data_IF_423607975522
#
_entry.id   IF_423607975522
#
_cell.length_a   1.000
_cell.length_b   1.000
_cell.length_c   1.000
_cell.angle_alpha   90.00
_cell.angle_beta   90.00
_cell.angle_gamma   90.00
#
_symmetry.space_group_name_H-M   'P 1'
#
loop_
_entity.id
_entity.type
_entity.pdbx_description
1 polymer ?
#
# COMPACT_ATOMS: atom_id res chain seq x y z
N UNK A 1 -8.34 26.94 -3.09
CA UNK A 1 -7.57 25.81 -2.12
C UNK A 1 -7.90 25.04 -3.15
N UNK A 2 -6.21 24.67 -3.99
CA UNK A 2 -5.66 23.91 -4.33
C UNK A 2 -6.65 22.27 -4.18
N UNK A 3 -6.91 21.85 -5.39
CA UNK A 3 -7.55 20.42 -5.23
C UNK A 3 -6.50 19.47 -4.49
N UNK A 4 -5.10 19.57 -4.70
CA UNK A 4 -4.24 19.12 -3.61
C UNK A 4 -4.61 19.58 -2.52
N UNK A 5 -4.50 20.47 -1.64
CA UNK A 5 -4.64 21.20 -0.53
C UNK A 5 -5.87 20.68 0.52
N UNK A 6 -6.91 20.57 -0.59
CA UNK A 6 -8.32 19.50 -0.22
C UNK A 6 -7.94 18.38 0.19
N UNK A 7 -7.15 17.51 -0.78
CA UNK A 7 -6.83 16.23 -0.08
C UNK A 7 -5.74 15.90 0.70
N UNK A 8 -4.71 16.91 0.99
CA UNK A 8 -3.97 16.85 2.43
C UNK A 8 -4.63 16.85 3.61
N UNK A 9 -6.29 17.41 3.50
CA UNK A 9 -6.70 17.73 5.02
C UNK A 9 -7.63 16.72 5.38
N UNK A 10 -6.40 16.18 6.87
CA UNK A 10 -6.95 14.81 7.46
C UNK A 10 -8.48 15.52 8.26
N UNK A 11 -9.63 14.77 7.60
CA UNK A 11 -11.09 14.85 8.18
C UNK A 11 -10.83 14.71 10.01
N UNK A 12 -11.30 15.42 10.66
CA UNK A 12 -11.14 15.28 12.12
C UNK A 12 -11.77 14.11 12.62
N UNK A 13 -11.54 12.96 13.25
CA UNK A 13 -12.19 11.51 13.53
C UNK A 13 -11.86 11.79 15.18
N UNK A 14 -12.68 11.34 15.32
CA UNK A 14 -12.88 10.49 16.99
C UNK A 14 -11.46 10.13 17.26
N UNK A 15 -11.15 9.37 17.13
CA UNK A 15 -9.44 8.59 17.36
C UNK A 15 -8.50 9.62 16.84
N UNK A 16 -8.25 10.98 15.84
CA UNK A 16 -7.70 12.20 15.68
C UNK A 16 -7.35 12.69 16.93
N UNK A 17 -7.88 13.28 17.85
CA UNK A 17 -8.33 13.55 18.87
C UNK A 17 -7.23 12.93 19.76
N UNK A 18 -8.01 11.52 20.01
CA UNK A 18 -7.69 10.17 21.13
C UNK A 18 -5.98 10.54 20.88
N UNK A 19 -5.66 10.30 19.74
CA UNK A 19 -4.07 10.64 19.32
C UNK A 19 -3.23 11.77 19.86
N UNK A 20 -3.87 12.92 19.98
CA UNK A 20 -3.09 13.76 20.68
C UNK A 20 -3.09 13.90 21.49
N UNK A 21 -4.54 13.68 22.77
CA UNK A 21 -4.25 13.64 24.07
C UNK A 21 -2.94 12.56 24.35
N UNK A 22 -2.88 11.46 23.61
CA UNK A 22 -2.35 10.12 24.08
C UNK A 22 -1.09 10.75 23.65
N UNK A 23 -0.08 11.31 22.91
CA UNK A 23 0.95 11.98 22.68
C UNK A 23 1.46 12.65 23.90
N UNK A 24 0.19 13.93 23.62
CA UNK A 24 0.64 14.68 24.67
C UNK A 24 0.78 14.56 26.25
N UNK A 25 0.22 13.38 26.35
CA UNK A 25 0.38 12.60 27.84
C UNK A 25 1.83 12.06 28.21
N UNK A 26 2.54 11.55 26.99
CA UNK A 26 3.56 10.99 26.87
C UNK A 26 4.29 11.97 26.79
N UNK A 27 4.44 13.21 26.65
CA UNK A 27 5.50 14.39 26.85
C UNK A 27 6.55 13.93 28.16
N UNK A 28 5.85 13.69 29.25
CA UNK A 28 6.12 13.45 30.50
C UNK A 28 7.48 12.27 30.62
N UNK A 29 7.60 11.49 29.58
CA UNK A 29 8.38 9.94 29.52
C UNK A 29 9.47 10.44 28.73
N UNK A 30 9.65 11.67 28.07
CA UNK A 30 10.68 11.66 26.78
C UNK A 30 12.02 12.05 27.48
N UNK A 31 12.23 11.75 28.19
CA UNK A 31 13.60 12.44 29.04
C UNK A 31 13.99 10.85 29.61
N UNK A 32 13.34 10.01 29.95
CA UNK A 32 13.12 8.95 30.77
C UNK A 32 14.47 7.95 30.52
N UNK A 33 14.86 7.52 31.19
CA UNK A 33 16.22 6.69 31.00
C UNK A 33 16.25 5.47 30.28
N UNK A 34 15.17 5.16 30.41
CA UNK A 34 14.40 3.59 29.98
C UNK A 34 12.88 3.78 29.37
N UNK A 35 12.67 2.42 28.70
CA UNK A 35 11.24 2.40 28.33
C UNK A 35 10.43 1.71 29.42
N UNK A 36 10.68 1.33 30.72
CA UNK A 36 10.15 0.42 31.22
C UNK A 36 8.36 1.41 32.11
N UNK A 37 8.43 2.74 32.79
CA UNK A 37 7.73 3.14 32.91
C UNK A 37 6.61 3.34 32.10
N UNK A 38 6.76 4.00 30.79
CA UNK A 38 5.77 4.01 29.38
C UNK A 38 5.41 3.02 29.30
N UNK A 39 6.07 1.93 29.47
CA UNK A 39 5.80 0.08 29.27
C UNK A 39 4.69 -0.14 29.95
N UNK A 40 4.88 0.13 31.15
CA UNK A 40 3.51 -0.27 32.14
C UNK A 40 2.65 0.78 31.75
N UNK A 41 2.53 2.34 31.38
CA UNK A 41 1.39 3.08 31.16
C UNK A 41 0.71 2.50 30.28
N UNK A 42 1.47 2.21 29.35
CA UNK A 42 0.80 1.09 28.47
C UNK A 42 -0.04 0.08 28.54
N UNK A 43 0.51 -1.05 29.34
CA UNK A 43 -0.19 -2.23 29.90
C UNK A 43 -1.80 -1.72 30.86
N UNK A 44 -0.92 -0.54 31.89
CA UNK A 44 -2.30 -0.12 32.33
C UNK A 44 -3.30 0.32 31.99
N UNK A 45 -3.54 1.06 30.78
CA UNK A 45 -4.18 1.92 29.81
C UNK A 45 -5.33 0.59 29.09
N UNK A 46 -4.35 0.04 28.59
CA UNK A 46 -4.55 -1.11 27.99
C UNK A 46 -5.91 -2.41 28.83
N UNK A 47 -5.35 -2.48 29.71
CA UNK A 47 -5.88 -3.24 30.96
C UNK A 47 -7.23 -2.46 31.33
N UNK A 48 -7.18 -1.20 31.58
CA UNK A 48 -8.81 -0.45 31.70
C UNK A 48 -9.83 -0.43 30.52
N UNK A 49 -9.70 -0.65 29.22
CA UNK A 49 -10.28 -0.24 27.96
C UNK A 49 -10.91 -1.50 28.14
N UNK A 50 -12.40 -1.74 28.16
CA UNK A 50 -13.16 -3.11 28.09
C UNK A 50 -13.47 -3.49 27.02
N UNK A 51 -13.10 -2.97 25.86
CA UNK A 51 -13.14 -3.67 24.51
C UNK A 51 -12.11 -3.55 23.70
N UNK A 52 -11.62 -4.94 24.08
CA UNK A 52 -9.74 -5.39 23.71
C UNK A 52 -10.09 -4.97 22.08
N UNK A 53 -11.33 -5.05 20.98
CA UNK A 53 -10.79 -4.65 19.57
C UNK A 53 -11.11 -3.15 19.33
N UNK A 54 -11.64 -2.40 20.42
CA UNK A 54 -11.72 -1.15 19.82
C UNK A 54 -10.49 -0.22 19.07
N UNK A 55 -10.71 0.93 18.40
CA UNK A 55 -9.54 1.26 17.97
C UNK A 55 -9.00 2.08 19.13
N UNK A 56 -8.83 2.36 20.38
CA UNK A 56 -8.38 2.78 21.61
C UNK A 56 -7.53 1.90 21.86
N UNK A 57 -7.67 0.77 22.07
CA UNK A 57 -6.88 -0.52 22.58
C UNK A 57 -5.65 -0.56 21.78
N UNK A 58 -6.47 -0.68 20.12
CA UNK A 58 -5.38 -0.76 19.03
C UNK A 58 -4.31 0.28 19.31
N UNK A 59 -4.51 1.42 19.25
CA UNK A 59 -3.93 2.76 19.30
C UNK A 59 -2.86 2.67 20.47
N UNK A 60 -2.86 1.77 21.91
CA UNK A 60 -2.42 1.63 22.67
C UNK A 60 -1.27 0.77 22.26
N UNK A 61 -1.63 -0.45 21.82
CA UNK A 61 -0.86 -1.57 21.42
C UNK A 61 -0.22 -0.94 20.59
N UNK A 62 -0.55 -0.14 19.34
CA UNK A 62 0.46 0.09 18.43
C UNK A 62 1.72 0.81 18.63
N UNK A 63 1.32 2.03 19.99
CA UNK A 63 1.94 2.45 20.29
C UNK A 63 3.34 2.10 21.33
N UNK A 64 2.68 0.95 22.50
CA UNK A 64 3.52 0.08 23.10
C UNK A 64 4.63 -1.12 22.23
N UNK A 65 3.63 -1.33 20.70
CA UNK A 65 4.46 -2.02 19.85
C UNK A 65 6.02 -1.40 19.49
N UNK A 66 5.62 -0.19 19.10
CA UNK A 66 6.31 0.76 18.93
C UNK A 66 8.03 1.03 19.24
N UNK A 67 7.51 1.48 20.80
CA UNK A 67 8.19 1.56 22.04
C UNK A 67 9.10 0.19 22.61
N UNK A 68 8.51 -1.02 22.19
CA UNK A 68 8.79 -1.80 22.35
C UNK A 68 10.09 -2.53 21.79
N UNK A 69 9.94 -2.40 20.15
CA UNK A 69 11.09 -2.27 19.60
C UNK A 69 12.31 -1.10 19.09
N UNK A 70 12.03 -0.03 20.28
CA UNK A 70 13.15 0.79 20.21
C UNK A 70 14.97 -0.03 20.22
N UNK A 71 14.75 -1.17 21.35
CA UNK A 71 16.22 -1.93 21.40
C UNK A 71 16.54 -2.25 19.96
N UNK A 72 15.46 -2.93 18.74
CA UNK A 72 15.66 -2.98 17.65
C UNK A 72 15.98 -1.94 17.02
N UNK A 73 15.43 -0.93 16.55
CA UNK A 73 15.66 0.16 15.98
C UNK A 73 17.62 1.08 16.63
N UNK A 74 17.86 0.59 17.85
CA UNK A 74 18.68 1.20 18.03
C UNK A 74 20.26 0.57 17.14
N UNK A 75 20.04 -0.48 16.77
CA UNK A 75 20.83 -1.43 16.10
C UNK A 75 21.11 -0.66 15.12
N UNK A 76 20.22 0.16 14.23
CA UNK A 76 19.94 0.35 12.77
C UNK A 76 21.28 1.23 12.51
N UNK A 77 21.89 2.04 13.58
CA UNK A 77 23.10 2.97 13.54
C UNK A 77 24.34 2.25 13.83
N UNK A 78 24.48 1.04 14.23
CA UNK A 78 25.39 0.20 14.46
C UNK A 78 26.28 -0.37 13.83
N UNK A 79 27.74 0.65 13.53
CA UNK A 79 28.89 0.37 12.41
C UNK A 79 29.06 -0.85 12.44
N UNK A 80 28.95 -2.06 13.47
CA UNK A 80 29.86 -3.27 13.80
C UNK A 80 28.90 -3.91 13.58
N UNK A 81 27.21 -4.39 14.04
CA UNK A 81 26.54 -5.18 13.87
C UNK A 81 26.13 -4.79 11.99
N UNK A 82 26.23 -4.63 11.19
CA UNK A 82 25.98 -3.91 10.16
C UNK A 82 24.27 -3.57 10.02
N UNK A 83 23.95 -2.93 8.43
CA UNK A 83 22.76 -3.07 8.16
C UNK A 83 21.75 -3.66 7.82
N UNK A 84 20.46 -3.34 8.81
CA UNK A 84 19.04 -4.20 8.49
C UNK A 84 19.18 -4.21 7.29
N UNK A 85 18.16 -5.69 6.81
CA UNK A 85 18.22 -6.17 6.22
C UNK A 85 16.41 -5.37 5.17
N UNK A 86 15.99 -5.49 4.10
CA UNK A 86 14.88 -4.75 3.70
C UNK A 86 13.63 -5.49 4.39
N UNK A 87 13.89 -6.78 4.33
CA UNK A 87 12.79 -7.53 4.94
C UNK A 87 12.41 -7.73 6.73
N UNK A 88 13.81 -7.26 7.28
CA UNK A 88 13.80 -6.65 8.94
C UNK A 88 13.11 -5.52 8.74
N UNK A 89 12.97 -4.51 8.11
CA UNK A 89 12.31 -3.41 8.35
C UNK A 89 10.81 -3.50 7.94
N UNK A 90 10.78 -4.63 6.98
CA UNK A 90 9.42 -4.71 6.62
C UNK A 90 8.24 -5.57 7.83
N UNK A 91 9.00 -6.34 8.43
CA UNK A 91 8.41 -7.27 9.54
C UNK A 91 8.16 -6.05 10.51
N UNK A 92 8.77 -5.19 10.70
CA UNK A 92 8.61 -4.32 12.01
C UNK A 92 7.63 -3.13 11.55
N UNK A 93 7.33 -2.84 10.18
CA UNK A 93 6.25 -2.58 9.91
C UNK A 93 4.64 -3.11 9.58
N UNK A 94 4.61 -4.34 9.34
CA UNK A 94 3.90 -5.66 9.13
C UNK A 94 3.23 -6.16 10.77
N UNK A 95 4.09 -5.85 12.10
CA UNK A 95 3.74 -6.20 13.06
C UNK A 95 2.59 -4.94 13.68
N UNK A 96 2.86 -3.49 12.90
CA UNK A 96 1.70 -2.34 13.46
C UNK A 96 0.64 -2.82 12.45
N UNK A 97 0.84 -3.19 11.31
CA UNK A 97 -0.37 -3.40 10.46
C UNK A 97 -1.31 -4.40 11.07
N UNK A 98 -0.47 -5.34 11.26
CA UNK A 98 -1.63 -6.82 11.80
C UNK A 98 -2.44 -6.00 13.26
N UNK A 99 -1.78 -5.14 14.23
CA UNK A 99 -2.80 -4.51 15.32
C UNK A 99 -3.60 -3.55 14.75
N UNK A 100 -3.16 -2.71 13.28
CA UNK A 100 -4.40 -2.03 12.74
C UNK A 100 -5.54 -2.43 12.33
N UNK A 101 -5.15 -3.77 11.82
CA UNK A 101 -5.90 -4.28 10.68
C UNK A 101 -6.79 -5.83 11.45
N UNK A 102 -6.19 -6.10 12.77
CA UNK A 102 -6.81 -7.40 13.20
C UNK A 102 -8.27 -7.55 13.60
N UNK A 103 -9.12 -6.89 13.19
CA UNK A 103 -10.65 -6.89 13.32
C UNK A 103 -11.03 -6.86 12.26
N UNK A 104 -10.60 -6.52 11.02
CA UNK A 104 -10.65 -6.13 9.75
C UNK A 104 -10.77 -7.48 8.65
N UNK A 105 -12.32 -8.00 8.59
CA UNK A 105 -12.54 -9.59 7.87
C UNK A 105 -12.23 -9.16 6.20
N UNK A 106 -12.37 -8.22 6.00
CA UNK A 106 -12.55 -7.82 4.26
C UNK A 106 -11.67 -7.02 3.64
N UNK A 107 -10.82 -6.62 4.61
CA UNK A 107 -9.24 -5.96 4.21
C UNK A 107 -8.22 -6.44 5.07
N UNK A 108 -7.40 -7.61 3.97
CA UNK A 108 -6.06 -8.19 3.94
C UNK A 108 -4.85 -7.22 4.37
N UNK A 109 -3.90 -7.79 4.97
CA UNK A 109 -2.30 -6.81 4.28
C UNK A 109 -1.33 -8.16 4.48
N UNK A 110 -1.42 -8.62 3.03
CA UNK A 110 0.20 -9.73 2.45
C UNK A 110 1.30 -9.24 2.72
N UNK A 111 2.29 -10.10 3.32
CA UNK A 111 3.66 -9.77 3.00
C UNK A 111 4.44 -10.90 2.53
N UNK A 112 5.57 -10.37 2.13
CA UNK A 112 6.27 -12.06 1.57
C UNK A 112 6.09 -12.16 -0.01
N UNK A 113 6.66 -10.71 -0.75
CA UNK A 113 7.09 -11.16 -2.42
C UNK A 113 5.99 -11.58 -2.58
N UNK A 114 4.45 -11.23 -2.89
CA UNK A 114 3.67 -11.29 -3.66
C UNK A 114 3.74 -10.81 -5.22
N UNK A 115 3.50 -11.62 -6.17
CA UNK A 115 3.05 -11.55 -7.62
C UNK A 115 1.39 -10.27 -7.74
N UNK A 116 2.02 -9.43 -7.96
CA UNK A 116 0.54 -8.32 -8.41
C UNK A 116 -0.26 -8.52 -9.92
N UNK A 117 -1.08 -9.29 -9.28
CA UNK A 117 -2.11 -9.61 -10.56
C UNK A 117 -2.74 -7.95 -11.73
N UNK A 118 -2.94 -7.33 -11.06
CA UNK A 118 -2.78 -6.18 -11.65
C UNK A 118 -2.08 -5.51 -12.59
N UNK A 119 -0.32 -5.97 -12.13
CA UNK A 119 0.42 -5.46 -12.80
C UNK A 119 0.70 -6.24 -14.01
N UNK A 120 0.32 -7.41 -13.65
CA UNK A 120 0.34 -8.96 -14.92
C UNK A 120 -0.43 -8.67 -15.81
N UNK A 121 -2.21 -8.41 -15.33
CA UNK A 121 -2.92 -7.46 -17.07
C UNK A 121 -2.10 -6.45 -17.45
N UNK A 122 -2.07 -5.59 -16.91
CA UNK A 122 -1.32 -4.50 -17.42
C UNK A 122 -0.10 -4.47 -18.37
N UNK A 123 0.59 -5.86 -17.91
CA UNK A 123 1.58 -6.34 -19.10
C UNK A 123 1.37 -6.91 -20.28
N UNK A 124 0.47 -7.80 -20.24
CA UNK A 124 -0.52 -8.43 -21.63
C UNK A 124 -1.21 -7.54 -21.89
N UNK A 125 -2.10 -6.05 -21.83
CA UNK A 125 -2.30 -5.52 -22.47
C UNK A 125 -1.50 -4.57 -23.38
N UNK A 126 -0.32 -4.03 -22.69
CA UNK A 126 0.70 -3.03 -23.48
C UNK A 126 1.80 -4.03 -24.16
N UNK A 127 2.59 -5.06 -23.70
CA UNK A 127 3.16 -6.01 -24.52
C UNK A 127 3.13 -7.18 -24.97
N UNK A 128 2.12 -7.14 -24.92
CA UNK A 128 1.55 -8.74 -25.24
C UNK A 128 2.12 -10.25 -24.48
N UNK A 129 3.05 -10.00 -23.55
CA UNK A 129 3.63 -10.55 -23.01
C UNK A 129 2.91 -11.59 -21.62
N UNK A 130 2.71 -12.53 -21.48
CA UNK A 130 2.08 -13.49 -20.73
C UNK A 130 3.02 -13.25 -19.41
N UNK A 131 4.35 -13.13 -19.16
CA UNK A 131 5.14 -13.40 -17.84
C UNK A 131 5.23 -12.46 -16.53
N UNK A 132 5.07 -13.20 -15.89
CA UNK A 132 4.50 -13.08 -14.29
C UNK A 132 4.29 -11.76 -14.35
N UNK A 133 3.63 -11.56 -13.12
CA UNK A 133 3.49 -10.11 -12.28
C UNK A 133 4.63 -9.41 -11.62
N UNK A 134 4.85 -8.21 -11.41
CA UNK A 134 5.95 -7.59 -10.65
C UNK A 134 5.49 -8.46 -8.52
N UNK A 135 7.09 -8.56 -8.19
CA UNK A 135 6.78 -8.58 -6.80
C UNK A 135 6.99 -7.83 -6.30
N UNK A 136 6.36 -7.50 -5.15
CA UNK A 136 5.85 -6.54 -4.15
C UNK A 136 6.03 -7.09 -2.68
N UNK A 137 6.29 -6.43 -2.06
CA UNK A 137 7.08 -6.43 -0.74
C UNK A 137 5.40 -6.95 0.22
N UNK A 138 4.65 -5.62 0.29
CA UNK A 138 3.40 -5.83 1.44
C UNK A 138 2.17 -5.63 -0.13
N UNK A 139 1.07 -6.30 -0.12
CA UNK A 139 -0.07 -6.12 -1.07
C UNK A 139 -1.33 -6.07 -0.11
N UNK A 140 -1.98 -5.22 -0.17
CA UNK A 140 -3.28 -4.90 0.74
C UNK A 140 -4.63 -5.44 -0.17
N UNK A 141 -4.92 -6.36 -0.24
CA UNK A 141 -6.40 -6.72 -0.65
C UNK A 141 -7.52 -7.03 -0.01
N UNK A 142 -8.98 -6.65 -1.17
CA UNK A 142 -9.71 -7.12 -0.47
C UNK A 142 -10.72 -8.15 -1.10
N UNK A 143 -11.28 -9.21 -0.26
CA UNK A 143 -12.11 -10.28 -0.54
C UNK A 143 -13.78 -10.08 -0.79
N UNK A 144 -14.35 -10.51 -1.99
CA UNK A 144 -15.57 -11.07 -1.87
C UNK A 144 -15.85 -12.21 -2.70
N UNK A 145 -17.04 -13.05 -2.27
CA UNK A 145 -17.21 -14.18 -2.80
C UNK A 145 -16.09 -15.24 -3.50
N UNK A 146 -15.08 -15.13 -2.40
CA UNK A 146 -13.78 -15.71 -3.24
C UNK A 146 -12.95 -15.50 -4.44
N UNK A 147 -13.27 -14.14 -4.93
CA UNK A 147 -12.73 -13.36 -5.43
C UNK A 147 -11.84 -12.51 -4.74
N UNK A 148 -10.70 -12.17 -4.96
CA UNK A 148 -9.38 -11.61 -4.46
C UNK A 148 -9.10 -10.31 -5.23
N UNK A 149 -9.11 -8.94 -4.37
CA UNK A 149 -9.19 -7.96 -5.99
C UNK A 149 -8.07 -6.97 -4.90
N UNK A 150 -7.11 -6.61 -5.08
CA UNK A 150 -5.82 -5.91 -4.57
C UNK A 150 -5.89 -4.21 -4.44
N UNK A 151 -5.95 -3.79 -3.61
CA UNK A 151 -6.20 -2.32 -2.89
C UNK A 151 -5.01 -1.47 -3.21
N UNK A 152 -3.68 -1.70 -2.92
CA UNK A 152 -2.40 -0.81 -3.20
C UNK A 152 -1.02 -1.94 -2.77
N UNK A 153 -0.38 -1.44 -3.24
CA UNK A 153 1.50 -1.72 -2.63
C UNK A 153 1.78 -0.80 -1.95
N UNK A 154 2.38 -1.44 -0.93
CA UNK A 154 3.50 -0.93 -0.10
C UNK A 154 5.19 -1.63 -0.45
N UNK A 155 5.98 -0.75 -0.44
CA UNK A 155 7.69 -1.35 -0.88
C UNK A 155 8.45 -0.66 0.24
N UNK A 156 9.25 -1.50 0.42
CA UNK A 156 10.43 -1.52 1.71
C UNK A 156 11.89 -1.17 0.76
N UNK A 157 12.83 -0.26 1.39
CA UNK A 157 13.66 -0.39 0.89
C UNK A 157 14.89 -0.13 2.21
N UNK A 158 16.21 -1.29 2.12
CA UNK A 158 16.84 -0.49 3.87
C UNK A 158 17.32 0.89 3.58
N UNK A 159 17.55 1.34 4.42
CA UNK A 159 18.19 3.09 5.03
C UNK A 159 19.06 3.16 4.10
N UNK A 160 20.05 2.24 3.79
CA UNK A 160 21.67 2.33 3.25
C UNK A 160 21.09 2.31 1.53
N UNK A 161 20.11 2.22 1.33
CA UNK A 161 19.55 1.88 -0.24
C UNK A 161 20.32 3.59 -1.17
N UNK A 162 20.79 3.92 -2.07
CA UNK A 162 20.88 4.82 -2.89
C UNK A 162 19.34 5.53 -2.89
N UNK A 163 19.54 7.16 -3.75
CA UNK A 163 18.67 7.83 -3.70
C UNK A 163 18.39 7.61 -5.49
N UNK A 164 18.89 6.53 -6.07
CA UNK A 164 18.74 6.53 -7.17
C UNK A 164 17.95 4.87 -7.05
N UNK A 165 18.69 4.04 -6.29
CA UNK A 165 17.60 2.80 -5.45
C UNK A 165 16.07 3.22 -5.72
N UNK A 166 16.10 4.22 -4.71
CA UNK A 166 14.78 4.90 -3.87
C UNK A 166 14.08 5.26 -5.35
N UNK A 167 14.48 6.04 -6.47
CA UNK A 167 13.49 6.54 -7.30
C UNK A 167 13.18 5.62 -7.75
N UNK A 168 13.99 4.77 -8.57
CA UNK A 168 13.61 3.76 -9.15
C UNK A 168 12.14 3.03 -8.50
N UNK A 169 11.93 2.50 -7.08
CA UNK A 169 11.20 2.09 -6.77
C UNK A 169 10.63 2.63 -6.30
N UNK A 170 10.25 3.75 -6.38
CA UNK A 170 9.25 4.96 -6.25
C UNK A 170 8.38 4.68 -7.55
N UNK A 171 9.28 4.89 -8.96
CA UNK A 171 8.09 5.00 -10.03
C UNK A 171 8.33 3.58 -10.26
N UNK A 172 8.60 2.32 -9.51
CA UNK A 172 7.69 1.05 -9.65
C UNK A 172 6.50 1.17 -9.11
N UNK A 173 6.35 1.27 -8.25
CA UNK A 173 5.36 1.28 -6.82
C UNK A 173 4.26 2.09 -7.51
N UNK A 174 4.28 3.45 -7.91
CA UNK A 174 3.64 4.60 -9.01
C UNK A 174 2.67 3.43 -10.24
N UNK A 175 3.54 2.69 -10.63
CA UNK A 175 2.78 2.47 -11.68
C UNK A 175 1.86 1.05 -11.60
N UNK A 176 2.46 0.13 -10.50
CA UNK A 176 1.83 -0.94 -10.27
C UNK A 176 0.23 -0.05 -9.31
N UNK A 177 0.84 0.90 -8.10
CA UNK A 177 -0.22 1.38 -7.56
C UNK A 177 -1.19 1.80 -8.42
N UNK A 178 -0.87 2.87 -9.96
CA UNK A 178 -1.77 2.88 -11.03
C UNK A 178 -2.91 1.90 -11.57
N UNK A 179 -2.16 0.81 -11.67
CA UNK A 179 -2.76 -0.29 -12.23
C UNK A 179 -3.62 -1.16 -11.62
N UNK A 180 -3.41 -0.72 -10.11
CA UNK A 180 -4.67 -1.24 -9.49
C UNK A 180 -5.60 -0.19 -8.97
N UNK A 181 -5.40 0.96 -9.31
CA UNK A 181 -6.31 1.93 -9.19
C UNK A 181 -7.08 1.64 -10.61
N UNK A 182 -6.46 1.64 -11.56
CA UNK A 182 -7.23 1.10 -12.93
C UNK A 182 -8.48 0.06 -13.02
N UNK A 183 -7.80 -0.95 -12.11
CA UNK A 183 -8.30 -2.04 -11.76
C UNK A 183 -9.73 -2.21 -10.89
N UNK A 184 -9.60 -0.84 -9.94
CA UNK A 184 -10.52 -0.84 -8.86
C UNK A 184 -11.81 -0.20 -9.97
N UNK A 185 -11.31 1.16 -10.29
CA UNK A 185 -11.99 2.23 -11.67
C UNK A 185 -12.83 0.99 -12.64
N UNK A 186 -12.29 -0.23 -12.86
CA UNK A 186 -12.94 -0.68 -14.25
C UNK A 186 -14.11 -1.72 -13.57
N UNK A 187 -13.61 -2.23 -12.16
CA UNK A 187 -14.93 -2.66 -11.16
C UNK A 187 -16.29 -2.15 -10.45
N UNK A 188 -15.16 -1.00 -9.87
CA UNK A 188 -16.87 -0.02 -9.32
C UNK A 188 -17.16 1.66 -10.42
N UNK A 189 -16.44 1.53 -11.46
CA UNK A 189 -16.94 2.45 -12.28
C UNK A 189 -16.78 3.74 -11.64
N UNK A 190 -16.31 3.43 -10.51
CA UNK A 190 -16.09 4.93 -10.00
C UNK A 190 -14.47 5.72 -9.64
N UNK A 191 -13.80 6.97 -9.98
CA UNK A 191 -12.91 7.19 -9.87
C UNK A 191 -12.64 7.38 -8.33
N UNK A 192 -12.25 6.41 -7.88
CA UNK A 192 -11.84 6.69 -6.33
C UNK A 192 -10.36 6.45 -6.03
N UNK A 193 -9.84 7.48 -5.02
CA UNK A 193 -8.80 7.32 -4.70
C UNK A 193 -8.12 6.83 -4.05
N UNK A 194 -7.00 6.11 -4.28
CA UNK A 194 -5.94 5.42 -3.47
C UNK A 194 -5.20 6.09 -2.86
N UNK A 195 -4.52 5.08 -1.57
CA UNK A 195 -3.38 5.36 -0.68
C UNK A 195 -2.51 4.50 -0.20
N UNK A 196 -1.10 4.92 -0.72
CA UNK A 196 -0.15 3.54 -0.60
C UNK A 196 1.46 4.59 -0.28
N UNK A 197 2.17 3.43 0.52
CA UNK A 197 2.94 4.21 1.34
C UNK A 197 4.71 3.75 0.34
N UNK A 198 5.96 4.03 0.90
CA UNK A 198 7.08 3.46 0.65
C UNK A 198 7.88 3.98 1.51
N UNK A 199 9.08 3.12 2.21
CA UNK A 199 9.48 2.78 3.20
C UNK A 199 10.75 3.10 2.96
N UNK A 200 11.67 3.87 3.23
CA UNK A 200 13.25 3.48 3.40
C UNK A 200 13.47 3.49 4.92
N UNK A 201 14.22 2.15 5.53
CA UNK A 201 14.23 2.12 6.74
C UNK A 201 12.84 2.43 7.93
N UNK A 202 13.29 3.69 8.88
CA UNK A 202 12.24 4.26 9.31
C UNK A 202 11.48 5.46 8.79
N UNK A 203 11.76 5.53 7.98
CA UNK A 203 11.34 6.88 7.39
C UNK A 203 11.01 6.52 6.03
N UNK A 204 9.39 6.74 6.13
CA UNK A 204 8.24 6.39 4.73
C UNK A 204 7.81 7.71 4.11
N UNK A 205 7.18 7.81 3.00
CA UNK A 205 6.10 8.57 2.87
C UNK A 205 4.77 7.87 2.07
N UNK A 206 3.52 8.93 2.55
CA UNK A 206 2.47 8.00 2.32
C UNK A 206 2.14 9.02 0.55
N UNK A 207 1.70 8.16 -0.29
CA UNK A 207 1.23 8.87 -2.11
C UNK A 207 -0.47 8.63 -2.06
N UNK A 208 -1.17 9.86 -2.38
CA UNK A 208 -2.36 9.16 -2.86
C UNK A 208 -2.33 9.56 -4.62
N UNK A 209 -3.01 8.74 -5.21
CA UNK A 209 -3.12 8.29 -6.14
C UNK A 209 -4.85 8.68 -6.47
N UNK A 210 -5.01 9.51 -7.49
CA UNK A 210 -5.98 9.82 -8.00
C UNK A 210 -6.48 9.92 -9.73
N UNK A 211 -7.72 9.94 -10.09
CA UNK A 211 -7.55 10.35 -11.58
C UNK A 211 -7.79 11.84 -11.65
N UNK A 212 -7.58 12.37 -12.76
CA UNK A 212 -7.77 13.78 -13.04
C UNK A 212 -7.66 13.76 -14.70
N UNK A 213 -8.58 14.58 -15.01
CA UNK A 213 -8.84 14.74 -16.95
C UNK A 213 -7.82 13.19 -17.67
N UNK A 214 -8.66 12.13 -17.60
CA UNK A 214 -7.89 10.78 -18.01
C UNK A 214 -6.61 10.77 -17.48
N UNK A 215 -5.82 10.95 -16.67
CA UNK A 215 -4.60 10.78 -15.89
C UNK A 215 -4.64 10.21 -14.60
N UNK A 216 -3.88 9.24 -14.84
CA UNK A 216 -3.67 9.03 -13.17
C UNK A 216 -2.34 9.92 -12.09
N UNK A 217 -2.56 10.93 -11.20
CA UNK A 217 -2.18 11.62 -10.81
C UNK A 217 -1.33 10.91 -9.39
N UNK A 218 -0.04 11.33 -8.91
CA UNK A 218 0.60 10.66 -7.55
C UNK A 218 0.67 12.19 -7.16
N UNK A 219 0.51 12.00 -6.02
CA UNK A 219 0.30 13.57 -4.50
C UNK A 219 0.99 12.84 -3.51
N UNK A 220 2.23 13.29 -3.25
CA UNK A 220 2.82 12.98 -1.88
C UNK A 220 1.93 13.81 -0.78
N UNK A 221 1.08 12.86 0.22
CA UNK A 221 0.11 13.40 1.21
C UNK A 221 1.41 13.69 2.48
N UNK A 222 1.91 12.43 2.82
CA UNK A 222 2.40 13.41 4.22
C UNK A 222 3.80 12.01 4.04
N UNK A 223 4.87 12.51 4.78
CA UNK A 223 6.06 11.98 5.34
C UNK A 223 5.74 11.30 6.74
N UNK A 224 6.60 9.40 6.89
CA UNK A 224 6.23 9.11 7.87
C UNK A 224 7.20 8.73 8.51
N UNK A 225 6.78 8.45 10.08
CA UNK A 225 8.51 8.28 10.98
C UNK A 225 7.99 7.06 11.55
N UNK A 226 8.75 5.87 12.16
CA UNK A 226 8.68 5.03 13.14
C UNK A 226 10.07 5.59 14.32
N UNK A 227 9.61 5.58 15.37
CA UNK A 227 10.31 6.38 16.33
C UNK A 227 11.11 5.10 17.17
N UNK A 228 12.22 5.80 17.25
CA UNK A 228 13.76 4.36 17.69
C UNK A 228 13.85 4.70 19.26
N UNK A 229 13.25 5.94 19.40
CA UNK A 229 14.19 6.39 21.07
C UNK A 229 12.68 7.80 21.96
N UNK A 230 12.95 7.30 22.96
CA UNK A 230 11.54 8.32 23.44
C UNK A 230 11.65 10.10 22.58
N UNK A 231 12.42 10.81 22.74
CA UNK A 231 12.23 11.70 22.46
C UNK A 231 11.91 12.23 20.99
N UNK A 232 11.46 10.55 20.19
CA UNK A 232 11.11 11.05 18.70
C UNK A 232 9.61 10.53 18.83
N UNK A 233 9.38 10.09 19.76
CA UNK A 233 7.60 9.15 19.99
C UNK A 233 6.68 10.43 19.51
N UNK A 234 6.73 11.84 19.70
CA UNK A 234 6.20 12.99 19.45
C UNK A 234 5.91 12.52 17.30
N UNK A 235 7.07 12.47 16.83
CA UNK A 235 7.26 12.34 15.57
C UNK A 235 6.28 11.37 14.96
N UNK A 236 5.94 10.56 15.87
CA UNK A 236 5.00 9.13 15.49
C UNK A 236 3.45 9.57 15.25
N UNK A 237 3.19 10.56 15.93
CA UNK A 237 1.82 10.83 16.01
C UNK A 237 1.25 11.33 14.80
N UNK A 238 1.94 12.60 13.96
CA UNK A 238 1.30 12.30 12.80
C UNK A 238 1.08 11.06 11.89
N UNK A 239 2.26 9.91 12.23
CA UNK A 239 2.48 8.85 11.00
C UNK A 239 1.09 8.26 11.30
N UNK A 240 0.28 8.07 13.12
CA UNK A 240 -0.40 7.14 13.67
C UNK A 240 -1.77 7.76 12.96
N UNK A 241 -2.05 9.51 12.80
CA UNK A 241 -3.30 9.86 12.46
C UNK A 241 -3.41 9.58 11.02
N UNK A 242 -2.52 9.24 9.87
CA UNK A 242 -2.30 8.83 8.74
C UNK A 242 -2.47 7.61 8.14
N UNK A 243 -2.18 6.69 9.38
CA UNK A 243 -2.25 5.10 9.28
C UNK A 243 -3.91 4.75 9.59
N UNK A 244 -4.40 5.46 10.73
CA UNK A 244 -5.47 5.13 11.16
C UNK A 244 -6.62 5.92 9.86
N UNK A 245 -6.28 6.95 9.22
CA UNK A 245 -6.91 7.24 8.45
C UNK A 245 -7.14 6.62 7.20
N UNK A 246 -5.85 6.04 6.64
CA UNK A 246 -5.75 5.12 5.65
C UNK A 246 -6.41 3.94 6.05
N UNK A 247 -6.49 3.53 6.94
CA UNK A 247 -7.13 2.19 7.48
C UNK A 247 -8.92 2.48 7.06
N UNK A 248 -9.54 3.67 7.55
CA UNK A 248 -10.29 4.35 6.82
C UNK A 248 -11.20 4.85 5.42
N UNK A 249 -10.06 4.62 4.57
CA UNK A 249 -9.93 5.06 3.19
C UNK A 249 -10.23 3.65 2.73
N UNK A 250 -9.34 2.63 3.00
CA UNK A 250 -8.90 1.29 2.47
C UNK A 250 -10.56 0.48 3.12
N UNK A 251 -11.28 0.49 3.79
CA UNK A 251 -12.60 0.22 4.38
C UNK A 251 -13.39 0.55 3.11
N UNK A 252 -13.47 1.82 3.16
CA UNK A 252 -14.61 2.42 2.23
C UNK A 252 -14.10 2.08 0.87
N UNK A 253 -12.83 2.14 0.10
CA UNK A 253 -12.54 1.05 -1.14
C UNK A 253 -13.29 -0.26 -1.01
N UNK A 254 -12.76 -0.83 -0.10
CA UNK A 254 -13.20 -2.32 -0.12
C UNK A 254 -14.65 -2.58 -0.15
N UNK A 255 -15.56 -1.75 0.65
CA UNK A 255 -16.74 -1.35 0.28
C UNK A 255 -17.65 -1.39 -0.67
N UNK A 256 -16.79 -0.39 -1.98
CA UNK A 256 -17.09 0.39 -2.90
C UNK A 256 -17.22 -0.84 -3.64
N UNK A 257 -15.61 -2.29 -3.78
CA UNK A 257 -15.30 -3.08 -4.77
C UNK A 257 -16.47 -4.42 -4.11
N UNK A 258 -16.67 -3.91 -2.91
CA UNK A 258 -17.76 -5.38 -2.95
C UNK A 258 -19.28 -4.87 -3.27
N UNK A 259 -19.76 -3.81 -3.29
CA UNK A 259 -20.87 -3.30 -3.71
C UNK A 259 -21.44 -3.60 -5.82
N UNK A 260 -20.12 -2.73 -5.81
CA UNK A 260 -19.88 -3.40 -7.30
C UNK A 260 -19.67 -4.77 -7.63
N UNK A 261 -18.84 -5.93 -6.62
CA UNK A 261 -19.32 -7.25 -7.65
C UNK A 261 -20.67 -7.89 -6.99
N UNK A 262 -21.07 -7.40 -6.15
CA UNK A 262 -22.90 -7.72 -5.89
C UNK A 262 -23.94 -7.23 -6.87
N UNK A 263 -23.79 -5.65 -7.40
CA UNK A 263 -24.52 -5.58 -8.03
C UNK A 263 -23.86 -6.48 -9.59
N UNK A 264 -22.96 -6.52 -10.05
CA UNK A 264 -22.87 -7.56 -11.07
C UNK A 264 -23.08 -8.65 -11.11
N UNK A 265 -23.29 -9.73 -10.04
CA UNK A 265 -23.87 -10.62 -9.98
C UNK A 265 -25.25 -10.82 -9.84
N UNK A 266 -25.67 -9.78 -9.45
CA UNK A 266 -27.13 -9.48 -9.68
C UNK A 266 -27.61 -9.24 -10.96
N UNK A 267 -26.77 -8.78 -11.91
CA UNK A 267 -27.14 -8.47 -13.05
C UNK A 267 -26.91 -9.61 -14.06
N UNK A 268 -25.88 -10.60 -13.88
CA UNK A 268 -25.97 -11.77 -14.31
C UNK A 268 -27.28 -12.80 -13.88
N UNK A 269 -27.04 -12.83 -12.23
CA UNK A 269 -28.82 -13.62 -11.92
C UNK A 269 -29.97 -12.91 -12.85
N UNK A 270 -29.88 -12.07 -12.83
CA UNK A 270 -31.37 -11.27 -13.20
C UNK A 270 -31.28 -11.52 -14.76
N UNK A 271 -30.40 -11.36 -15.39
CA UNK A 271 -30.49 -11.83 -16.65
C UNK A 271 -30.54 -13.67 -17.11
N UNK A 272 -30.29 -14.53 -16.16
CA UNK A 272 -30.39 -15.59 -16.25
C UNK A 272 -31.91 -16.05 -16.03
N UNK A 273 -32.79 -15.23 -15.43
CA UNK A 273 -33.98 -15.14 -15.18
C UNK A 273 -34.78 -14.73 -16.59
N UNK A 274 -34.51 -14.05 -17.07
CA UNK A 274 -34.66 -13.31 -18.58
C UNK A 274 -34.71 -13.97 -19.31
N UNK A 275 -33.46 -14.82 -19.57
CA UNK A 275 -33.29 -15.65 -20.78
C UNK A 275 -33.80 -17.12 -20.91
N UNK A 276 -33.92 -17.36 -19.59
CA UNK A 276 -35.62 -18.61 -19.27
C UNK A 276 -36.13 -18.60 -20.40
N UNK A 277 -36.67 -17.36 -20.42
CA UNK A 277 -37.91 -16.65 -21.49
C UNK A 277 -37.97 -15.92 -22.77
N UNK A 278 -36.59 -16.32 -23.21
CA UNK A 278 -36.30 -15.13 -24.09
C UNK A 278 -35.53 -16.14 -25.57
N UNK A 279 -36.07 -16.10 -27.00
CA UNK A 279 -34.70 -17.45 -27.94
C UNK A 279 -33.62 -16.03 -27.86
N UNK A 280 -32.78 -16.71 -28.68
CA UNK A 280 -31.35 -16.09 -28.16
C UNK A 280 -31.35 -15.41 -29.48
N UNK A 281 -30.96 -14.39 -29.28
CA UNK A 281 -30.78 -13.47 -30.55
C UNK A 281 -28.73 -12.52 -30.09
N UNK A 282 -28.47 -12.84 -31.43
CA UNK A 282 -26.79 -12.26 -31.49
C UNK A 282 -26.54 -11.51 -31.50
N UNK A 283 -25.85 -10.31 -30.72
CA UNK A 283 -25.52 -9.31 -30.80
C UNK A 283 -24.45 -9.07 -31.57
N UNK A 284 -23.93 -8.36 -32.95
CA UNK A 284 -22.55 -7.96 -32.93
C UNK A 284 -21.38 -7.39 -32.40
N UNK A 285 -20.39 -7.55 -32.11
CA UNK A 285 -19.22 -7.27 -31.53
C UNK A 285 -18.92 -5.79 -31.76
N UNK A 286 -18.67 -4.80 -30.37
CA UNK A 286 -18.88 -3.71 -30.18
C UNK A 286 -17.08 -3.65 -30.20
N UNK A 287 -16.80 -2.62 -30.68
CA UNK A 287 -15.19 -2.45 -30.70
C UNK A 287 -14.68 -1.58 -29.68
N UNK A 288 -13.63 -1.86 -28.55
CA UNK A 288 -13.72 -1.38 -27.63
C UNK A 288 -13.01 0.14 -27.63
N UNK A 289 -13.35 0.61 -27.15
CA UNK A 289 -12.97 2.31 -27.01
C UNK A 289 -11.25 2.08 -26.49
N UNK A 290 -10.62 3.42 -26.99
CA UNK A 290 -9.28 3.58 -26.82
C UNK A 290 -9.01 3.48 -25.39
N UNK A 291 -8.27 2.61 -24.76
CA UNK A 291 -7.90 2.69 -23.01
C UNK A 291 -6.59 3.92 -22.78
N UNK A 292 -7.17 4.54 -21.77
CA UNK A 292 -6.01 4.95 -20.71
C UNK A 292 -5.35 3.59 -20.09
N UNK A 293 -4.08 3.60 -20.90
CA UNK A 293 -3.04 2.22 -20.00
C UNK A 293 -1.82 2.84 -19.21
N UNK A 294 -1.48 2.86 -18.17
CA UNK A 294 -0.38 3.11 -17.61
C UNK A 294 0.51 2.30 -17.84
N UNK A 295 1.86 2.77 -18.33
CA UNK A 295 3.18 2.35 -19.30
C UNK A 295 4.15 1.81 -18.37
N UNK A 296 4.17 0.72 -18.55
CA UNK A 296 5.27 -0.31 -17.84
C UNK A 296 6.87 0.13 -17.63
N UNK A 297 7.31 0.42 -19.38
CA UNK A 297 8.52 0.16 -19.66
C UNK A 297 9.27 1.63 -20.17
N UNK A 298 10.22 2.38 -19.49
CA UNK A 298 11.20 3.25 -20.79
C UNK A 298 11.72 2.93 -21.70
N UNK A 299 10.86 2.82 -22.74
CA UNK A 299 11.72 2.26 -24.12
C UNK A 299 13.24 2.57 -24.10
N UNK A 300 14.60 2.36 -24.15
CA UNK A 300 15.73 2.12 -24.35
C UNK A 300 15.44 1.48 -26.16
N UNK A 301 15.93 1.99 -26.98
CA UNK A 301 15.76 1.03 -28.79
C UNK A 301 16.93 0.55 -28.39
N UNK A 302 16.57 -0.46 -28.21
CA UNK A 302 17.02 -1.76 -28.30
C UNK A 302 17.96 -2.03 -29.93
N UNK A 303 19.17 -1.80 -30.22
CA UNK A 303 19.88 -2.10 -31.53
C UNK A 303 19.59 -3.34 -31.75
N UNK A 304 18.65 -3.48 -32.42
CA UNK A 304 18.72 -4.75 -33.32
C UNK A 304 20.36 -5.07 -34.05
N UNK A 305 20.57 -5.76 -33.54
CA UNK A 305 22.08 -6.13 -34.04
C UNK A 305 21.45 -7.45 -35.41
N UNK A 306 21.33 -6.71 -36.55
CA UNK A 306 20.97 -8.09 -37.45
C UNK A 306 21.74 -9.18 -37.40
N UNK A 307 21.29 -10.48 -37.69
CA UNK A 307 21.80 -11.59 -37.82
C UNK A 307 22.34 -12.15 -38.96
N UNK A 308 23.28 -12.39 -39.74
CA UNK A 308 23.80 -12.47 -41.18
C UNK A 308 24.87 -12.13 -41.16
N UNK A 309 26.21 -13.17 -41.38
CA UNK A 309 26.34 -13.97 -42.03
C UNK A 309 27.76 -14.66 -41.28
N UNK A 310 27.24 -16.24 -41.60
CA UNK A 310 28.23 -17.10 -41.95
C UNK A 310 29.52 -17.27 -43.10
N UNK A 311 30.27 -17.51 -42.90
CA UNK A 311 31.33 -18.08 -43.59
C UNK A 311 32.98 -18.12 -43.21
N UNK A 312 33.45 -19.09 -43.19
CA UNK A 312 34.38 -19.41 -42.92
C UNK A 312 36.05 -18.90 -44.07
N UNK A 313 37.16 -19.07 -43.45
CA UNK A 313 38.48 -19.12 -43.66
C UNK A 313 39.75 -18.20 -42.96
N UNK A 314 40.35 -18.95 -42.47
CA UNK A 314 41.75 -19.62 -42.51
C UNK A 314 42.76 -18.59 -42.54
N UNK A 315 43.94 -18.99 -41.88
CA UNK A 315 45.49 -18.48 -41.88
C UNK A 315 45.74 -17.21 -41.25
N UNK A 316 46.94 -17.28 -40.60
CA UNK A 316 48.06 -16.49 -40.40
C UNK A 316 48.50 -15.09 -40.48
N UNK A 317 48.81 -14.97 -38.94
CA UNK A 317 49.91 -14.55 -38.68
C UNK A 317 50.46 -13.59 -37.07
#
# INVERSE_FOLDING_TARGET
MDECEKRRTLLPSSITVKIDNLFDDQLEYRFDKNTNRILQYFDDQKSAEPDKTSDNYKLFRIVQQAVFNFKFWAKESDEVMGSYSENMYLRKFAELMDILFEDENDVAIYDGETISQASQYMKILNEDEADSGRRIDMLSKTKYNDTVIEVCSTEFKRLTASTTICNRQQSKNIRINSAIAYNIHNITKKELAIEYMDWRGRIGYMVQLFFFQGVVVAHQVDSLYIPKLLLELDNFRSTLKRLYTWKEKKIKISNEIRLAAFEEQRKYMAADISTSHCEIVYSPPRPPKPMITPFFTPTRPNKRKTPHESHQSEDEE
#
